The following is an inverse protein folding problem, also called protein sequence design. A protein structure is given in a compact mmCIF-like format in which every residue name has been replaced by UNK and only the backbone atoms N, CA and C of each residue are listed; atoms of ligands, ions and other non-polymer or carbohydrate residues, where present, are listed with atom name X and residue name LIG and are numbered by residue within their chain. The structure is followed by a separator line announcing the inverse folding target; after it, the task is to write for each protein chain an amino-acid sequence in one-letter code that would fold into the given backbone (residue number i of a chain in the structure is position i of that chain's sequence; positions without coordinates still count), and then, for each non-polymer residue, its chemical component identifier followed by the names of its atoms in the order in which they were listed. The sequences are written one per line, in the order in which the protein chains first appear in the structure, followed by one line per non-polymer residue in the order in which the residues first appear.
data_IF_274764777474
#
_entry.id   IF_274764777474
#
_cell.length_a   1.000
_cell.length_b   1.000
_cell.length_c   1.000
_cell.angle_alpha   90.00
_cell.angle_beta   90.00
_cell.angle_gamma   90.00
#
_symmetry.space_group_name_H-M   'P 1'
#
loop_
_entity.id
_entity.type
_entity.pdbx_description
1 polymer ?
#
# COMPACT_ATOMS: atom_id res chain seq x y z
N UNK A 1 30.01 8.95 10.47
CA UNK A 1 28.50 8.86 10.26
C UNK A 1 28.14 8.53 9.22
N UNK A 2 27.50 7.45 9.10
CA UNK A 2 26.46 7.03 7.63
C UNK A 2 25.14 7.67 8.14
N UNK A 3 25.54 8.78 6.71
CA UNK A 3 24.04 9.81 6.32
C UNK A 3 22.75 8.78 6.63
N UNK A 4 21.78 8.57 7.64
CA UNK A 4 20.58 8.09 6.79
C UNK A 4 20.54 8.90 5.98
N UNK A 5 19.24 7.90 4.96
CA UNK A 5 18.74 8.43 4.11
C UNK A 5 17.40 8.82 4.16
N UNK A 6 17.04 9.98 3.76
CA UNK A 6 16.02 10.75 3.89
C UNK A 6 14.33 9.64 3.97
N UNK A 7 13.79 9.65 4.96
CA UNK A 7 12.26 9.36 4.65
C UNK A 7 12.00 9.90 3.76
N UNK A 8 11.30 9.15 2.99
CA UNK A 8 10.25 9.68 2.05
C UNK A 8 9.06 9.60 2.59
N UNK A 9 7.81 10.34 2.34
CA UNK A 9 6.89 10.31 2.68
C UNK A 9 5.92 10.43 1.35
N UNK A 10 4.72 9.63 1.37
CA UNK A 10 3.12 9.40 -0.02
C UNK A 10 2.29 9.31 0.83
N UNK A 11 0.95 9.27 -0.31
CA UNK A 11 -0.13 9.18 0.19
C UNK A 11 -1.14 7.80 -0.68
N UNK A 12 -1.66 7.78 -0.25
CA UNK A 12 -2.66 6.90 -0.68
C UNK A 12 -3.40 7.31 -2.34
N UNK A 13 -3.02 7.59 -3.23
CA UNK A 13 -4.03 8.71 -4.49
C UNK A 13 -5.28 8.38 -4.63
N UNK A 14 -6.12 9.45 -4.84
CA UNK A 14 -7.63 9.17 -5.31
C UNK A 14 -7.42 8.56 -6.59
N UNK A 15 -8.33 7.24 -6.85
CA UNK A 15 -8.82 6.82 -7.77
C UNK A 15 -10.35 6.21 -8.13
N UNK A 16 -11.32 7.51 -7.83
CA UNK A 16 -12.63 7.02 -8.10
C UNK A 16 -13.22 8.27 -8.49
N UNK A 17 -14.69 8.12 -8.93
CA UNK A 17 -15.44 8.46 -9.92
C UNK A 17 -15.61 10.24 -9.51
N UNK A 18 -15.65 11.48 -10.01
CA UNK A 18 -15.34 11.59 -11.14
C UNK A 18 -13.91 11.64 -11.71
N UNK A 19 -13.76 10.71 -12.83
CA UNK A 19 -12.44 11.03 -13.18
C UNK A 19 -11.57 12.29 -12.77
N UNK A 20 -12.26 13.02 -13.09
CA UNK A 20 -11.38 14.93 -13.33
C UNK A 20 -10.66 14.81 -11.92
N UNK A 21 -11.63 14.38 -10.61
CA UNK A 21 -11.01 14.64 -9.44
C UNK A 21 -9.83 14.03 -9.16
N UNK A 22 -9.88 12.56 -9.46
CA UNK A 22 -8.82 12.01 -9.34
C UNK A 22 -7.43 12.73 -9.81
N UNK A 23 -7.50 13.05 -11.20
CA UNK A 23 -6.47 13.58 -12.46
C UNK A 23 -6.31 14.87 -11.27
N UNK A 24 -6.90 15.62 -10.56
CA UNK A 24 -6.39 17.00 -10.33
C UNK A 24 -5.64 16.25 -8.92
N UNK A 25 -6.70 15.66 -8.55
CA UNK A 25 -5.46 15.20 -6.90
C UNK A 25 -4.07 14.91 -7.07
N UNK A 26 -3.62 13.67 -8.15
CA UNK A 26 -2.66 13.71 -9.11
C UNK A 26 -1.39 15.06 -9.00
N UNK A 27 -2.19 15.61 -9.70
CA UNK A 27 -1.68 17.24 -9.99
C UNK A 27 -1.17 17.79 -9.02
N UNK A 28 -2.24 17.89 -7.97
CA UNK A 28 -2.47 18.44 -6.46
C UNK A 28 -1.51 17.85 -5.79
N UNK A 29 -0.92 16.69 -5.43
CA UNK A 29 -0.16 15.91 -4.85
C UNK A 29 1.41 15.97 -4.78
N UNK A 30 1.64 16.14 -6.24
CA UNK A 30 3.07 16.76 -6.70
C UNK A 30 3.48 18.37 -6.25
N UNK A 31 1.87 19.15 -6.13
CA UNK A 31 2.42 20.65 -5.76
C UNK A 31 2.22 20.65 -4.08
N UNK A 32 1.88 19.99 -3.86
CA UNK A 32 2.19 20.19 -2.53
C UNK A 32 3.47 19.46 -2.12
N UNK A 33 3.86 18.45 -3.22
CA UNK A 33 5.59 18.14 -2.42
C UNK A 33 5.62 16.84 -1.93
N UNK A 34 5.00 15.73 -2.20
CA UNK A 34 4.73 14.74 -1.63
C UNK A 34 5.87 14.01 -2.66
N UNK A 35 6.46 12.79 -1.78
CA UNK A 35 7.35 11.95 -2.41
C UNK A 35 7.30 11.12 -3.48
N UNK A 36 6.29 10.56 -3.04
CA UNK A 36 5.41 9.93 -3.94
C UNK A 36 3.74 9.26 -3.92
N UNK A 37 3.79 9.12 -4.94
CA UNK A 37 1.95 8.59 -5.06
C UNK A 37 1.36 7.25 -4.87
N UNK A 38 0.84 6.43 -4.20
CA UNK A 38 0.44 5.03 -4.13
C UNK A 38 -0.71 4.44 -4.56
N UNK A 39 -1.07 3.85 -5.46
CA UNK A 39 -2.13 3.19 -6.01
C UNK A 39 -2.17 2.00 -5.46
N UNK A 40 -3.43 1.11 -4.77
CA UNK A 40 -3.45 -0.26 -4.36
C UNK A 40 -4.34 -0.60 -5.91
N UNK A 41 -4.08 -2.16 -5.99
CA UNK A 41 -4.58 -2.70 -7.19
C UNK A 41 -5.91 -3.67 -6.64
N UNK A 42 -6.52 -2.84 -6.43
CA UNK A 42 -8.43 -3.79 -5.92
C UNK A 42 -9.43 -3.43 -6.97
N UNK A 43 -10.11 -4.67 -7.41
CA UNK A 43 -11.41 -4.10 -8.13
C UNK A 43 -12.44 -4.05 -7.12
N UNK A 44 -12.42 -4.30 -5.83
CA UNK A 44 -13.85 -4.38 -4.70
C UNK A 44 -13.16 -3.66 -3.17
N UNK A 45 -13.60 -3.59 -2.57
CA UNK A 45 -13.09 -2.85 -1.03
C UNK A 45 -12.97 -4.09 -0.31
N UNK A 46 -12.22 -3.83 0.98
CA UNK A 46 -12.07 -4.74 1.94
C UNK A 46 -13.09 -4.70 2.79
N UNK A 47 -13.99 -3.28 2.89
CA UNK A 47 -15.26 -3.11 3.57
C UNK A 47 -16.48 -3.73 3.33
N UNK A 48 -17.24 -4.34 4.16
CA UNK A 48 -18.44 -4.61 3.29
C UNK A 48 -19.39 -3.60 2.74
N UNK A 49 -20.18 -4.32 2.09
CA UNK A 49 -20.87 -3.44 1.14
C UNK A 49 -21.75 -2.37 1.75
N UNK A 50 -21.73 -1.02 1.24
CA UNK A 50 -22.60 -0.05 1.63
C UNK A 50 -21.59 0.75 3.01
N UNK A 51 -20.51 0.26 3.49
CA UNK A 51 -20.07 0.96 4.56
C UNK A 51 -19.65 2.20 4.10
N UNK A 52 -18.72 1.98 3.29
CA UNK A 52 -17.77 3.05 2.46
C UNK A 52 -18.90 3.90 1.84
N UNK A 53 -19.43 4.83 2.13
CA UNK A 53 -20.48 5.80 1.12
C UNK A 53 -19.82 6.60 0.24
N UNK A 54 -19.92 6.98 -0.82
CA UNK A 54 -19.25 7.82 -2.05
C UNK A 54 -18.63 9.01 -1.28
N UNK A 55 -17.73 9.70 -1.64
CA UNK A 55 -16.47 9.98 -1.35
C UNK A 55 -17.48 11.60 -1.26
N UNK A 56 -17.13 12.55 -0.62
CA UNK A 56 -17.73 13.81 -0.38
C UNK A 56 -17.62 14.25 -2.03
N UNK A 57 -19.12 14.92 -1.67
CA UNK A 57 -19.39 15.74 -2.88
C UNK A 57 -17.94 15.74 -4.23
N UNK A 58 -17.95 15.76 -5.44
CA UNK A 58 -17.61 15.87 -6.75
C UNK A 58 -17.65 17.30 -6.89
N UNK A 59 -18.53 18.21 -6.18
CA UNK A 59 -18.54 19.36 -6.57
C UNK A 59 -17.73 20.09 -5.59
N UNK A 60 -16.68 19.77 -4.50
CA UNK A 60 -16.01 20.53 -4.01
C UNK A 60 -14.32 20.79 -4.33
N UNK A 61 -14.42 22.16 -4.40
CA UNK A 61 -12.61 22.90 -5.00
C UNK A 61 -11.80 22.12 -4.35
N UNK A 62 -11.92 21.47 -3.17
CA UNK A 62 -10.66 20.75 -2.22
C UNK A 62 -11.13 19.24 -2.09
N UNK A 63 -11.15 18.92 -3.36
CA UNK A 63 -11.27 17.76 -3.08
C UNK A 63 -9.78 16.90 -2.97
N UNK A 64 -9.55 15.93 -1.40
CA UNK A 64 -8.44 15.71 -1.22
C UNK A 64 -7.73 14.45 -2.05
N UNK A 65 -6.98 14.94 -1.59
CA UNK A 65 -5.35 13.76 -2.47
C UNK A 65 -5.83 12.53 -2.17
N UNK A 66 -5.84 12.43 -0.69
CA UNK A 66 -6.18 10.87 -0.20
C UNK A 66 -7.50 10.63 0.44
N UNK A 67 -7.69 9.53 -0.33
CA UNK A 67 -9.02 9.12 0.17
C UNK A 67 -9.26 7.68 -0.06
N UNK A 68 -9.75 7.05 0.94
CA UNK A 68 -10.10 5.91 0.56
C UNK A 68 -11.62 5.19 0.73
N UNK A 69 -12.45 5.06 -0.21
CA UNK A 69 -13.24 4.38 -1.01
C UNK A 69 -13.77 3.12 -1.51
N UNK A 70 -14.94 2.60 -1.75
CA UNK A 70 -14.64 1.42 -2.03
C UNK A 70 -14.82 1.01 -3.37
N UNK A 71 -14.71 2.14 -4.70
CA UNK A 71 -14.81 2.37 -5.29
C UNK A 71 -13.22 2.56 -6.33
N UNK A 72 -12.66 1.59 -7.53
CA UNK A 72 -11.81 1.87 -7.73
C UNK A 72 -11.15 1.82 -9.07
N UNK A 73 -10.95 2.90 -9.52
CA UNK A 73 -10.20 3.02 -11.12
C UNK A 73 -9.42 1.34 -11.61
N UNK A 74 -8.66 1.23 -12.47
CA UNK A 74 -7.65 0.81 -13.15
C UNK A 74 -6.84 1.18 -12.40
N UNK A 75 -5.80 0.35 -11.65
CA UNK A 75 -4.36 0.33 -10.75
C UNK A 75 -3.27 1.54 -11.87
N UNK A 76 -3.08 0.15 -13.22
CA UNK A 76 -2.37 0.71 -13.99
C UNK A 76 -2.81 2.25 -15.26
N UNK A 77 -3.73 2.08 -15.22
CA UNK A 77 -4.28 3.32 -15.33
C UNK A 77 -4.05 4.70 -14.45
N UNK A 78 -4.43 4.16 -13.81
CA UNK A 78 -4.02 6.03 -12.88
C UNK A 78 -2.68 5.60 -12.42
N UNK A 79 -1.94 5.11 -13.08
CA UNK A 79 -0.25 4.95 -12.54
C UNK A 79 -0.28 5.61 -13.79
N UNK A 80 -0.45 5.27 -14.97
CA UNK A 80 0.03 5.81 -16.64
C UNK A 80 -0.60 7.40 -15.86
N UNK A 81 -1.62 7.74 -15.91
CA UNK A 81 -2.08 9.09 -15.44
C UNK A 81 -1.04 10.05 -14.49
N UNK A 82 -0.71 9.50 -13.65
CA UNK A 82 0.34 9.96 -12.51
C UNK A 82 1.79 10.13 -13.32
N UNK A 83 2.07 9.32 -13.95
CA UNK A 83 3.76 9.50 -14.94
C UNK A 83 3.45 9.94 -15.97
N UNK A 84 2.15 10.44 -16.49
CA UNK A 84 2.30 11.71 -17.19
C UNK A 84 2.09 13.48 -16.98
N UNK A 85 1.24 13.43 -15.96
CA UNK A 85 1.12 14.66 -14.71
C UNK A 85 1.93 15.08 -14.11
N UNK A 86 2.76 14.57 -13.78
CA UNK A 86 4.02 14.39 -12.82
C UNK A 86 5.67 14.44 -13.01
N UNK A 87 6.04 15.42 -12.82
CA UNK A 87 7.82 15.04 -12.82
C UNK A 87 8.69 14.58 -12.68
N UNK A 88 8.69 15.32 -10.73
CA UNK A 88 9.47 14.60 -9.74
C UNK A 88 8.90 13.28 -9.11
N UNK A 89 7.48 13.48 -8.58
CA UNK A 89 6.70 12.47 -7.36
C UNK A 89 7.20 10.76 -8.26
N UNK A 90 7.62 10.08 -7.30
CA UNK A 90 7.46 8.72 -7.58
C UNK A 90 6.12 8.08 -7.34
N UNK A 91 6.36 6.93 -8.33
CA UNK A 91 4.93 6.73 -8.26
C UNK A 91 4.88 4.97 -7.97
N UNK A 92 3.84 4.53 -6.57
CA UNK A 92 4.19 3.37 -6.53
C UNK A 92 2.81 2.47 -6.89
N UNK A 93 2.71 1.35 -7.13
CA UNK A 93 1.31 0.14 -7.70
C UNK A 93 1.68 -0.51 -6.07
N UNK A 94 0.47 -0.29 -4.91
CA UNK A 94 0.47 -1.31 -4.05
C UNK A 94 -0.44 -1.77 -3.76
N UNK A 95 -1.01 -3.29 -3.26
CA UNK A 95 -0.17 -4.45 -3.84
C UNK A 95 -0.53 -5.02 -4.75
N UNK A 96 0.14 -5.07 -6.26
CA UNK A 96 -0.53 -5.75 -7.47
C UNK A 96 -0.16 -7.67 -7.14
N UNK A 97 -0.37 -8.57 -7.37
CA UNK A 97 -0.48 -9.77 -7.40
C UNK A 97 -0.27 -10.13 -9.33
N UNK A 98 0.59 -11.07 -9.30
CA UNK A 98 0.55 -11.66 -10.62
C UNK A 98 0.01 -12.79 -11.04
N UNK A 99 -1.34 -13.10 -10.00
CA UNK A 99 -1.80 -14.58 -10.60
C UNK A 99 -3.59 -14.20 -11.93
N UNK A 100 -3.65 -12.83 -11.39
CA UNK A 100 -4.75 -12.38 -12.05
C UNK A 100 -4.27 -11.64 -13.49
N UNK A 101 -3.19 -11.73 -13.84
CA UNK A 101 -2.63 -11.20 -15.42
C UNK A 101 -1.08 -11.91 -15.54
N UNK A 102 -1.42 -12.01 -17.14
CA UNK A 102 -0.26 -13.05 -17.79
C UNK A 102 0.98 -12.41 -17.57
N UNK A 103 2.25 -13.07 -16.84
CA UNK A 103 3.23 -12.16 -16.42
C UNK A 103 4.23 -11.65 -18.11
N UNK A 104 3.78 -12.00 -18.84
CA UNK A 104 4.58 -11.25 -20.33
C UNK A 104 3.55 -9.86 -20.45
N UNK A 105 2.67 -10.09 -19.97
CA UNK A 105 1.73 -8.62 -20.44
C UNK A 105 1.81 -7.87 -19.05
N UNK A 106 2.24 -8.10 -18.19
CA UNK A 106 2.86 -7.75 -17.05
C UNK A 106 4.08 -6.92 -17.25
N UNK A 107 5.19 -7.89 -17.29
CA UNK A 107 6.37 -7.06 -18.22
C UNK A 107 5.91 -5.86 -18.99
N UNK A 108 5.35 -6.03 -20.19
CA UNK A 108 5.22 -5.17 -21.08
C UNK A 108 4.52 -4.03 -20.34
N UNK A 109 3.45 -3.80 -19.53
CA UNK A 109 3.03 -2.83 -18.72
C UNK A 109 3.71 -2.12 -17.73
N UNK A 110 4.92 -2.86 -16.87
CA UNK A 110 5.79 -2.55 -16.35
C UNK A 110 6.64 -2.03 -16.80
N UNK A 111 7.73 -2.35 -17.52
CA UNK A 111 8.42 -1.53 -18.51
C UNK A 111 7.93 -0.42 -19.61
N UNK A 112 6.51 -0.36 -19.76
CA UNK A 112 5.90 0.47 -20.44
C UNK A 112 5.49 2.10 -19.24
N UNK A 113 5.20 1.55 -18.34
CA UNK A 113 5.09 2.47 -17.43
C UNK A 113 6.08 2.94 -16.57
N UNK A 114 7.35 2.39 -16.84
CA UNK A 114 8.83 2.85 -16.65
C UNK A 114 9.15 3.58 -17.67
N UNK A 115 8.77 3.30 -18.91
CA UNK A 115 9.45 4.68 -19.54
C UNK A 115 8.44 5.78 -19.79
N UNK A 116 7.46 5.81 -19.67
CA UNK A 116 6.00 6.93 -19.23
C UNK A 116 6.81 7.74 -18.06
N UNK A 117 6.96 7.14 -17.09
CA UNK A 117 7.60 7.69 -16.07
C UNK A 117 9.02 8.12 -15.31
N UNK A 118 9.56 8.32 -16.82
CA UNK A 118 11.03 8.61 -16.76
C UNK A 118 11.64 7.70 -15.85
N UNK A 119 11.84 6.48 -15.48
CA UNK A 119 12.24 5.63 -14.24
C UNK A 119 11.61 5.92 -12.83
N UNK A 120 10.74 6.77 -12.86
CA UNK A 120 9.92 7.14 -11.28
C UNK A 120 8.79 5.80 -11.04
N UNK A 121 9.12 4.69 -11.41
CA UNK A 121 7.90 3.37 -11.62
C UNK A 121 8.43 2.55 -10.34
N UNK A 122 7.45 2.24 -9.22
CA UNK A 122 7.77 1.07 -8.29
C UNK A 122 6.51 -0.08 -8.47
N UNK A 123 6.62 -1.09 -8.15
CA UNK A 123 5.90 -1.94 -7.82
C UNK A 123 5.86 -2.85 -6.73
N UNK A 124 5.00 -2.82 -5.60
CA UNK A 124 4.78 -3.76 -4.62
C UNK A 124 4.00 -4.87 -4.47
N UNK A 125 4.88 -6.24 -4.70
CA UNK A 125 4.20 -7.74 -5.28
C UNK A 125 4.12 -8.54 -4.14
N UNK A 126 2.70 -8.84 -4.02
CA UNK A 126 1.88 -9.68 -3.26
C UNK A 126 1.61 -10.89 -3.89
N UNK A 127 1.06 -11.80 -3.26
CA UNK A 127 0.74 -13.00 -3.49
C UNK A 127 -1.21 -13.08 -3.78
N UNK A 128 -1.64 -11.94 -3.86
CA UNK A 128 -3.31 -11.46 -3.87
C UNK A 128 -3.95 -12.22 -2.72
N UNK A 129 -5.04 -11.58 -2.65
CA UNK A 129 -6.41 -12.10 -1.82
C UNK A 129 -7.82 -12.50 -2.43
N UNK A 130 -7.84 -13.56 -1.83
CA UNK A 130 -9.40 -14.33 -2.35
C UNK A 130 -10.64 -13.77 -2.87
N UNK A 131 -11.09 -12.54 -2.54
CA UNK A 131 -11.70 -11.56 -2.91
C UNK A 131 -11.96 -10.81 -4.37
N UNK A 132 -10.45 -11.23 -4.77
CA UNK A 132 -9.95 -10.84 -6.19
C UNK A 132 -10.11 -12.18 -7.19
N UNK A 133 -10.27 -12.90 -6.50
CA UNK A 133 -10.41 -14.13 -7.64
C UNK A 133 -11.22 -15.14 -7.38
N UNK A 134 -12.27 -15.66 -6.52
CA UNK A 134 -12.99 -16.54 -6.37
C UNK A 134 -14.52 -15.81 -7.27
N UNK A 135 -14.67 -14.42 -6.65
CA UNK A 135 -15.99 -14.17 -6.98
C UNK A 135 -15.94 -13.23 -8.84
N UNK A 136 -14.72 -13.72 -8.82
CA UNK A 136 -14.80 -13.32 -10.73
C UNK A 136 -14.24 -14.41 -11.23
N UNK A 137 -14.71 -15.69 -10.44
CA UNK A 137 -14.31 -17.31 -11.31
C UNK A 137 -12.96 -17.65 -11.87
N UNK A 138 -12.08 -17.05 -10.65
CA UNK A 138 -10.44 -17.20 -10.54
C UNK A 138 -10.15 -18.25 -9.54
N UNK A 139 -9.20 -18.86 -9.86
CA UNK A 139 -9.13 -19.40 -8.53
C UNK A 139 -7.11 -19.31 -7.89
N UNK A 140 -7.29 -18.84 -6.70
CA UNK A 140 -5.64 -18.29 -6.06
C UNK A 140 -4.97 -19.74 -5.79
N UNK A 141 -4.73 -20.20 -6.60
CA UNK A 141 -4.01 -21.59 -6.02
C UNK A 141 -2.25 -21.25 -6.13
N UNK A 142 -1.57 -21.90 -5.50
CA UNK A 142 -0.29 -22.37 -5.51
C UNK A 142 0.36 -20.47 -5.61
N UNK A 143 0.03 -19.86 -4.17
CA UNK A 143 0.15 -17.91 -4.71
C UNK A 143 1.42 -18.26 -5.14
N UNK A 144 2.48 -18.24 -3.47
CA UNK A 144 3.57 -17.89 -3.92
C UNK A 144 4.70 -18.47 -4.75
N UNK A 145 4.42 -19.67 -5.25
CA UNK A 145 5.02 -20.52 -6.28
C UNK A 145 4.71 -19.65 -7.82
N UNK A 146 3.68 -19.30 -7.58
CA UNK A 146 3.06 -18.17 -8.82
C UNK A 146 3.89 -17.17 -9.03
N UNK A 147 3.81 -16.23 -7.85
CA UNK A 147 4.60 -14.84 -7.35
C UNK A 147 6.52 -14.92 -7.64
N UNK A 148 6.52 -16.27 -7.11
CA UNK A 148 8.08 -16.12 -7.87
C UNK A 148 8.05 -16.64 -9.03
N UNK A 149 7.54 -17.52 -9.75
CA UNK A 149 7.55 -17.75 -11.23
C UNK A 149 7.41 -16.61 -11.96
N UNK A 150 6.34 -15.66 -11.82
CA UNK A 150 6.46 -14.21 -12.61
C UNK A 150 7.43 -13.26 -12.12
N UNK A 151 8.17 -13.28 -11.20
CA UNK A 151 8.81 -12.16 -10.78
C UNK A 151 10.46 -12.86 -11.85
N UNK A 152 10.01 -13.75 -11.71
CA UNK A 152 11.66 -14.57 -12.77
C UNK A 152 11.13 -14.78 -13.97
N UNK A 153 10.38 -14.32 -14.51
CA UNK A 153 9.59 -14.30 -16.03
C UNK A 153 10.06 -12.67 -16.19
N UNK A 154 9.29 -11.78 -15.57
CA UNK A 154 9.82 -10.31 -15.97
C UNK A 154 11.01 -10.17 -15.82
N UNK A 155 12.02 -10.27 -14.92
CA UNK A 155 13.57 -10.31 -14.93
C UNK A 155 14.20 -10.85 -16.23
N UNK A 156 13.52 -12.01 -16.55
CA UNK A 156 14.24 -13.02 -17.70
C UNK A 156 13.71 -12.07 -19.27
N UNK A 157 12.61 -11.48 -19.16
CA UNK A 157 12.00 -11.15 -20.46
C UNK A 157 12.75 -9.71 -20.44
N UNK A 158 13.04 -8.72 -19.61
CA UNK A 158 13.87 -7.35 -19.29
C UNK A 158 15.05 -7.69 -19.86
N UNK A 159 15.84 -9.08 -18.81
CA UNK A 159 17.50 -9.19 -19.27
C UNK A 159 17.71 -9.78 -20.62
N UNK A 160 16.75 -10.49 -21.36
CA UNK A 160 16.93 -11.23 -23.10
C UNK A 160 17.04 -9.41 -24.03
N UNK A 161 16.81 -8.17 -23.66
CA UNK A 161 17.36 -7.63 -24.34
C UNK A 161 16.51 -7.72 -26.02
N UNK A 162 16.05 -7.94 -25.99
CA UNK A 162 14.92 -8.81 -27.59
C UNK A 162 15.66 -9.97 -27.88
N UNK A 163 16.48 -10.68 -27.57
CA UNK A 163 16.38 -11.78 -27.88
C UNK A 163 15.84 -12.87 -27.25
N UNK A 164 15.43 -14.26 -28.31
CA UNK A 164 14.48 -15.01 -28.01
C UNK A 164 15.15 -15.88 -26.96
N UNK A 165 13.95 -16.25 -25.50
CA UNK A 165 14.31 -16.92 -24.25
C UNK A 165 13.18 -18.49 -24.87
N UNK A 166 14.18 -19.05 -23.54
CA UNK A 166 13.45 -20.44 -23.48
C UNK A 166 13.56 -20.33 -22.18
N UNK A 167 12.54 -20.60 -21.00
CA UNK A 167 12.20 -20.79 -19.89
C UNK A 167 11.22 -21.99 -19.31
N UNK A 168 12.06 -22.80 -18.40
CA UNK A 168 11.19 -23.95 -17.76
C UNK A 168 10.46 -23.50 -16.71
N UNK A 169 8.55 -23.25 -16.29
CA UNK A 169 8.27 -23.31 -15.17
C UNK A 169 6.92 -23.57 -15.17
N UNK A 170 6.28 -24.28 -14.37
CA UNK A 170 5.32 -24.98 -13.63
C UNK A 170 4.16 -24.60 -14.60
N UNK A 171 4.07 -23.15 -14.56
CA UNK A 171 2.98 -21.65 -14.28
C UNK A 171 3.11 -21.02 -16.04
N UNK A 172 4.38 -20.72 -16.50
CA UNK A 172 4.56 -19.60 -16.89
C UNK A 172 5.57 -20.20 -18.18
N UNK A 173 5.93 -21.20 -18.71
CA UNK A 173 7.18 -22.00 -19.58
C UNK A 173 7.42 -20.74 -20.60
N UNK A 174 8.52 -20.31 -20.94
CA UNK A 174 8.80 -19.54 -22.50
C UNK A 174 9.41 -20.57 -23.15
N UNK A 175 8.91 -20.30 -24.52
CA UNK A 175 9.45 -20.82 -26.14
C UNK A 175 9.51 -19.89 -26.21
N UNK A 176 11.00 -19.76 -27.30
CA UNK A 176 11.44 -18.74 -27.81
C UNK A 176 10.88 -17.60 -28.28
N UNK A 177 10.50 -16.62 -26.91
CA UNK A 177 9.74 -15.90 -26.17
C UNK A 177 10.85 -14.52 -26.53
N UNK A 178 10.20 -13.28 -27.32
CA UNK A 178 11.03 -12.11 -27.69
C UNK A 178 10.03 -10.95 -26.90
N UNK A 179 10.54 -10.11 -26.18
CA UNK A 179 10.79 -9.09 -25.41
C UNK A 179 10.99 -7.87 -25.96
N UNK A 180 10.76 -7.14 -27.29
CA UNK A 180 10.93 -6.13 -27.55
C UNK A 180 11.58 -4.88 -27.35
N UNK A 181 10.93 -4.58 -26.00
CA UNK A 181 10.73 -3.35 -25.44
C UNK A 181 12.16 -2.95 -24.29
N UNK A 182 13.43 -1.89 -24.77
CA UNK A 182 14.14 -1.74 -24.08
C UNK A 182 14.07 -1.67 -23.37
N UNK A 183 15.13 -1.33 -21.93
CA UNK A 183 15.48 -1.63 -20.86
C UNK A 183 15.03 -0.18 -20.85
N UNK A 184 14.62 0.71 -19.85
CA UNK A 184 15.13 2.00 -19.53
C UNK A 184 16.26 2.45 -19.12
N UNK A 185 16.50 3.61 -19.41
CA UNK A 185 17.93 4.09 -18.77
C UNK A 185 18.36 4.12 -17.11
N UNK A 186 17.16 4.12 -16.57
CA UNK A 186 16.92 4.01 -15.04
C UNK A 186 17.41 2.74 -14.78
N UNK A 187 17.35 1.23 -15.90
CA UNK A 187 17.05 0.12 -15.52
C UNK A 187 15.67 0.04 -15.19
N UNK A 188 15.68 -1.56 -15.01
CA UNK A 188 14.16 -1.70 -14.81
C UNK A 188 13.36 -1.35 -13.31
N UNK A 189 12.31 -1.42 -13.79
CA UNK A 189 11.05 -0.86 -12.43
C UNK A 189 11.49 -1.60 -10.84
N UNK A 190 11.17 -0.54 -10.00
CA UNK A 190 11.45 -1.31 -8.62
C UNK A 190 10.58 -1.88 -7.97
N UNK A 191 11.57 -3.11 -7.46
CA UNK A 191 10.29 -4.36 -7.09
C UNK A 191 10.44 -4.49 -5.53
N UNK A 192 8.98 -3.62 -4.98
CA UNK A 192 8.91 -4.60 -3.56
C UNK A 192 8.21 -5.65 -3.26
N UNK A 193 8.69 -6.42 -2.05
CA UNK A 193 7.51 -7.24 -1.91
C UNK A 193 6.76 -7.36 -0.58
N UNK A 194 5.43 -8.28 -0.14
CA UNK A 194 4.95 -7.81 0.51
C UNK A 194 4.99 -9.43 1.51
N UNK A 195 4.62 -9.35 2.16
CA UNK A 195 4.69 -10.56 3.44
C UNK A 195 5.77 -10.83 4.14
N UNK A 196 5.58 -11.39 4.99
CA UNK A 196 6.65 -11.84 6.21
C UNK A 196 7.37 -13.30 6.15
N UNK A 197 6.77 -13.99 5.42
CA UNK A 197 7.85 -15.51 5.22
C UNK A 197 9.03 -15.66 4.39
N UNK A 198 9.88 -16.98 4.82
CA UNK A 198 10.79 -16.66 4.11
C UNK A 198 11.00 -16.91 2.55
N UNK A 199 9.95 -16.91 1.46
CA UNK A 199 10.22 -16.95 0.23
C UNK A 199 9.87 -15.36 -0.34
N UNK A 200 9.39 -14.83 0.56
CA UNK A 200 8.96 -13.11 0.46
C UNK A 200 10.33 -12.51 1.02
N UNK A 201 10.73 -13.09 2.19
CA UNK A 201 12.16 -12.65 2.53
C UNK A 201 13.24 -12.64 1.87
N UNK A 202 13.25 -13.80 1.09
CA UNK A 202 14.47 -13.99 0.18
C UNK A 202 14.60 -13.05 -1.12
N UNK A 203 13.11 -12.89 -1.83
CA UNK A 203 12.54 -11.98 -2.79
C UNK A 203 12.93 -10.44 -2.87
N UNK A 204 12.39 -10.13 -1.52
CA UNK A 204 12.96 -8.78 -1.32
C UNK A 204 14.79 -8.18 -1.15
N UNK A 205 15.33 -9.41 -0.32
CA UNK A 205 16.45 -9.50 0.03
C UNK A 205 17.65 -9.61 -1.08
N UNK A 206 17.77 -10.92 -1.86
CA UNK A 206 18.02 -11.49 -3.15
C UNK A 206 17.66 -10.55 -4.15
N UNK A 207 16.50 -10.67 -4.62
CA UNK A 207 16.37 -10.25 -6.21
C UNK A 207 15.56 -8.63 -6.07
N UNK A 208 14.77 -8.32 -5.34
CA UNK A 208 14.19 -6.54 -5.68
C UNK A 208 14.79 -5.56 -5.11
N UNK A 209 14.12 -4.38 -5.08
CA UNK A 209 14.85 -3.33 -4.24
C UNK A 209 14.39 -3.02 -3.08
N UNK A 210 13.17 -4.13 -2.14
CA UNK A 210 12.79 -3.83 -0.91
C UNK A 210 11.60 -4.49 -0.62
N UNK A 211 10.74 -4.05 0.65
CA UNK A 211 9.53 -4.63 1.15
C UNK A 211 8.67 -3.49 1.42
N UNK A 212 7.23 -4.32 1.64
CA UNK A 212 6.70 -3.18 1.92
C UNK A 212 5.37 -4.04 3.00
N UNK A 213 4.84 -3.40 4.17
CA UNK A 213 4.15 -3.79 4.72
C UNK A 213 2.68 -2.76 4.71
N UNK A 214 1.91 -3.62 4.81
CA UNK A 214 0.63 -2.88 5.35
C UNK A 214 0.17 -2.74 6.90
N UNK A 215 0.03 -1.65 7.42
CA UNK A 215 -0.14 -2.01 8.86
C UNK A 215 -1.64 -1.09 8.91
N UNK A 216 -2.41 -1.91 10.16
CA UNK A 216 -1.62 -3.22 10.56
C UNK A 216 -1.14 -4.62 10.20
N UNK A 217 -2.23 -5.37 8.71
CA UNK A 217 -1.53 -6.24 8.67
C UNK A 217 -0.79 -7.46 8.22
N UNK A 218 0.48 -6.44 7.97
CA UNK A 218 1.28 -7.00 7.91
C UNK A 218 2.21 -7.40 8.99
N UNK A 219 3.24 -7.00 10.02
CA UNK A 219 4.10 -7.58 10.55
C UNK A 219 3.39 -6.71 11.91
N UNK A 220 1.64 -6.11 11.74
CA UNK A 220 1.00 -5.07 12.82
C UNK A 220 1.75 -4.17 12.89
N UNK A 221 1.40 -3.18 14.34
CA UNK A 221 2.40 -2.07 14.99
C UNK A 221 3.20 -2.95 15.83
N UNK A 222 4.01 -3.86 15.74
CA UNK A 222 4.73 -4.95 16.50
C UNK A 222 6.05 -4.46 15.53
N UNK A 223 6.77 -3.08 16.18
CA UNK A 223 8.01 -2.48 15.83
C UNK A 223 8.98 -3.81 16.31
N UNK A 224 8.96 -4.23 17.10
CA UNK A 224 9.93 -5.41 17.19
C UNK A 224 9.97 -6.62 16.09
N UNK A 225 8.67 -6.86 15.78
CA UNK A 225 8.82 -7.97 14.73
C UNK A 225 9.41 -7.79 13.26
N UNK A 226 8.54 -5.87 13.14
CA UNK A 226 9.05 -5.41 12.19
C UNK A 226 10.67 -5.23 11.68
N UNK A 227 11.05 -5.09 13.01
CA UNK A 227 12.81 -4.50 12.89
C UNK A 227 13.38 -6.03 12.66
N UNK A 228 13.02 -6.81 13.24
CA UNK A 228 13.39 -8.27 12.95
C UNK A 228 13.51 -8.82 11.72
N UNK A 229 12.25 -8.27 11.32
CA UNK A 229 12.20 -9.10 9.58
C UNK A 229 13.09 -8.03 8.31
N UNK A 230 13.11 -6.52 9.15
CA UNK A 230 14.05 -5.85 8.07
C UNK A 230 15.42 -6.17 8.31
N UNK A 231 16.06 -6.76 9.62
CA UNK A 231 17.43 -6.68 9.79
C UNK A 231 17.62 -8.51 8.77
N UNK A 232 16.41 -9.24 9.05
CA UNK A 232 16.35 -10.63 8.05
C UNK A 232 16.86 -10.49 6.60
N UNK A 233 15.61 -9.44 6.27
CA UNK A 233 15.95 -8.88 4.79
C UNK A 233 17.49 -8.60 4.54
N UNK A 234 17.88 -7.10 5.11
CA UNK A 234 19.24 -6.78 5.12
C UNK A 234 20.37 -7.73 4.90
N UNK A 235 20.23 -8.98 5.68
CA UNK A 235 21.15 -9.83 6.01
C UNK A 235 21.18 -10.87 5.10
N UNK A 236 20.15 -11.22 4.24
CA UNK A 236 19.79 -11.92 2.77
C UNK A 236 20.33 -11.15 2.03
N UNK A 237 20.34 -9.24 1.68
CA UNK A 237 20.74 -9.35 0.60
C UNK A 237 22.60 -9.33 0.64
N UNK A 238 23.14 -8.94 1.93
CA UNK A 238 24.14 -8.90 1.92
C UNK A 238 24.93 -10.20 1.65
N UNK A 239 24.21 -11.45 1.95
CA UNK A 239 24.11 -12.59 1.60
C UNK A 239 25.02 -12.71 -0.19
N UNK A 240 23.29 -12.11 -0.65
CA UNK A 240 23.47 -12.02 -1.92
C UNK A 240 24.27 -11.08 -2.82
N UNK A 241 25.43 -10.28 -2.10
CA UNK A 241 26.61 -9.35 -2.49
C UNK A 241 26.11 -8.26 -3.17
N UNK A 242 24.60 -7.93 -2.47
CA UNK A 242 23.98 -6.48 -2.64
C UNK A 242 23.91 -5.40 -1.30
N UNK A 243 24.06 -4.11 -1.73
CA UNK A 243 24.30 -3.80 -0.55
C UNK A 243 22.69 -3.51 0.68
N UNK A 244 22.61 -3.67 1.70
CA UNK A 244 21.61 -3.80 2.37
C UNK A 244 21.38 -2.39 2.75
N UNK A 245 21.45 -1.53 2.90
CA UNK A 245 21.35 0.50 3.07
C UNK A 245 20.75 0.30 1.55
N UNK A 246 20.78 0.11 0.84
CA UNK A 246 20.06 0.26 -0.74
C UNK A 246 18.63 -0.06 -0.68
N UNK A 247 18.07 -0.89 0.51
CA UNK A 247 16.72 -1.37 0.19
C UNK A 247 16.31 -0.40 0.60
N UNK A 248 14.60 -0.52 -0.05
CA UNK A 248 13.70 0.36 0.47
C UNK A 248 12.67 -0.58 1.40
N UNK A 249 12.27 0.19 2.34
CA UNK A 249 11.56 -0.21 3.29
C UNK A 249 10.15 0.40 3.56
N UNK A 250 8.60 0.32 3.00
CA UNK A 250 7.68 0.49 2.86
C UNK A 250 6.60 0.42 4.04
N UNK A 251 6.22 1.43 4.48
CA UNK A 251 5.06 0.83 5.81
C UNK A 251 3.72 1.72 4.99
N UNK A 252 2.61 1.32 4.51
CA UNK A 252 1.64 1.69 4.42
C UNK A 252 0.78 1.73 6.13
N UNK A 253 0.56 2.97 6.33
CA UNK A 253 -0.18 3.32 7.64
C UNK A 253 -1.39 3.45 7.71
N UNK A 254 -2.43 2.80 8.19
CA UNK A 254 -3.82 3.12 8.41
C UNK A 254 -4.34 4.51 9.57
N UNK A 255 -4.14 5.58 8.73
CA UNK A 255 -4.13 6.63 9.83
C UNK A 255 -5.49 7.32 10.14
N UNK A 256 -5.55 7.73 11.11
CA UNK A 256 -6.89 8.69 12.04
C UNK A 256 -6.40 9.60 12.62
N UNK A 257 -6.25 10.71 11.84
CA UNK A 257 -5.70 12.13 12.27
C UNK A 257 -6.98 12.81 12.47
N UNK A 258 -6.91 13.85 13.84
CA UNK A 258 -7.57 14.60 13.60
C UNK A 258 -6.64 16.25 14.91
N UNK A 259 -7.31 16.98 14.86
CA UNK A 259 -6.88 18.09 16.23
C UNK A 259 -6.48 17.75 17.28
N UNK A 260 -6.92 16.74 18.24
CA UNK A 260 -6.47 16.12 19.14
C UNK A 260 -6.74 14.94 19.41
N UNK A 261 -6.12 13.95 20.56
CA UNK A 261 -6.22 12.72 20.48
C UNK A 261 -8.08 12.45 20.82
N UNK A 262 -8.64 13.15 21.88
CA UNK A 262 -9.61 12.10 22.07
C UNK A 262 -10.95 12.73 21.16
N UNK A 263 -10.34 13.58 19.68
CA UNK A 263 -11.41 13.51 18.49
C UNK A 263 -10.95 12.39 17.50
N UNK A 264 -9.44 12.15 17.58
CA UNK A 264 -9.05 11.20 16.82
C UNK A 264 -9.87 9.76 17.27
N UNK A 265 -9.53 9.31 18.62
CA UNK A 265 -10.26 8.06 19.23
C UNK A 265 -11.43 8.06 19.20
N UNK A 266 -12.37 9.20 18.87
CA UNK A 266 -13.84 9.14 18.52
C UNK A 266 -14.28 8.83 17.20
N UNK A 267 -13.58 8.79 16.13
CA UNK A 267 -13.53 8.89 14.94
C UNK A 267 -12.74 7.25 14.41
N UNK A 268 -11.35 7.06 15.15
CA UNK A 268 -11.17 5.48 15.31
C UNK A 268 -12.34 4.84 15.75
N UNK A 269 -13.20 4.94 16.57
CA UNK A 269 -14.43 3.65 16.46
C UNK A 269 -15.51 4.13 16.34
N UNK A 270 -15.41 5.06 14.79
CA UNK A 270 -16.37 5.12 14.03
C UNK A 270 -16.32 3.66 12.82
N UNK A 271 -17.74 2.81 12.66
CA UNK A 271 -17.36 1.63 12.19
C UNK A 271 -16.83 1.40 10.94
N UNK A 272 -16.28 2.31 10.07
CA UNK A 272 -15.02 2.48 8.41
C UNK A 272 -14.11 2.47 9.07
N UNK A 273 -13.45 3.07 10.09
CA UNK A 273 -11.86 2.83 10.66
C UNK A 273 -11.97 1.67 11.66
N UNK A 274 -13.14 1.84 12.66
CA UNK A 274 -13.19 -0.08 13.25
C UNK A 274 -13.19 -0.92 12.75
N UNK A 275 -13.28 -1.39 11.00
CA UNK A 275 -13.50 -2.77 10.33
C UNK A 275 -12.25 -2.88 10.03
N UNK A 276 -11.01 -1.78 9.79
CA UNK A 276 -9.44 -2.36 9.81
C UNK A 276 -9.68 -3.07 10.55
N UNK A 277 -9.53 -2.23 11.76
CA UNK A 277 -9.46 -3.18 13.64
C UNK A 277 -10.04 -4.77 13.59
N UNK A 278 -11.23 -5.11 12.83
CA UNK A 278 -11.46 -6.70 12.40
C UNK A 278 -11.53 -7.14 11.43
N UNK A 279 -10.98 -7.10 10.14
CA UNK A 279 -10.57 -7.35 8.85
C UNK A 279 -9.11 -7.34 8.75
N UNK A 280 -8.38 -6.09 9.40
CA UNK A 280 -7.06 -6.03 9.03
C UNK A 280 -5.91 -5.93 10.47
N UNK A 281 -6.22 -5.87 11.56
CA UNK A 281 -5.73 -6.10 12.62
C UNK A 281 -4.20 -7.06 12.22
N UNK A 282 -4.15 -7.97 11.45
CA UNK A 282 -3.30 -8.37 11.31
C UNK A 282 -3.57 -9.52 9.88
N UNK A 283 -2.93 -10.11 8.82
CA UNK A 283 -3.31 -11.38 8.44
C UNK A 283 -4.07 -12.19 8.92
N UNK A 284 -3.37 -12.82 10.17
CA UNK A 284 -3.96 -14.10 11.26
C UNK A 284 -4.79 -13.15 12.42
N UNK A 285 -5.92 -12.54 11.69
CA UNK A 285 -6.09 -11.25 12.90
C UNK A 285 -6.86 -12.38 14.27
N UNK A 286 -7.53 -13.20 14.01
CA UNK A 286 -8.29 -14.15 15.05
C UNK A 286 -6.73 -14.38 16.18
N UNK A 287 -5.99 -14.84 15.79
CA UNK A 287 -5.00 -15.17 16.56
C UNK A 287 -3.92 -13.39 17.33
N UNK A 288 -4.23 -12.75 16.54
CA UNK A 288 -3.95 -11.46 17.23
C UNK A 288 -4.78 -10.82 18.12
N UNK A 289 -6.21 -11.34 18.37
CA UNK A 289 -6.88 -10.89 19.36
C UNK A 289 -7.07 -11.86 20.77
N UNK A 290 -6.17 -13.19 20.32
CA UNK A 290 -6.10 -13.79 21.27
C UNK A 290 -4.85 -13.57 21.81
N UNK A 291 -4.01 -12.79 21.37
CA UNK A 291 -3.21 -11.95 22.68
C UNK A 291 -3.72 -11.06 24.16
N UNK A 292 -4.75 -10.73 23.51
CA UNK A 292 -5.65 -9.89 24.54
C UNK A 292 -7.05 -10.68 24.96
N UNK A 293 -6.81 -11.77 24.90
CA UNK A 293 -7.77 -12.97 25.45
C UNK A 293 -9.03 -12.26 25.07
N UNK A 294 -8.93 -11.84 23.63
CA UNK A 294 -10.47 -11.96 23.09
C UNK A 294 -10.84 -13.11 21.94
N UNK A 295 -11.65 -13.63 21.83
CA UNK A 295 -12.05 -14.17 20.25
C UNK A 295 -12.54 -13.24 19.39
N UNK A 296 -12.14 -13.43 18.04
CA UNK A 296 -12.43 -12.67 17.41
C UNK A 296 -13.83 -12.74 16.48
N UNK A 297 -14.36 -11.72 16.23
CA UNK A 297 -15.91 -11.77 15.92
C UNK A 297 -16.47 -12.60 14.58
N UNK A 298 -15.58 -13.32 13.90
CA UNK A 298 -15.71 -13.45 12.78
C UNK A 298 -14.86 -14.95 13.11
N UNK A 299 -14.38 -15.31 13.77
CA UNK A 299 -13.91 -16.89 14.18
C UNK A 299 -12.63 -16.74 13.87
N UNK A 300 -11.99 -18.05 13.02
CA UNK A 300 -10.89 -18.40 12.36
C UNK A 300 -10.99 -17.48 11.08
N UNK A 301 -10.93 -15.98 11.81
CA UNK A 301 -10.46 -15.07 10.00
C UNK A 301 -9.20 -15.07 9.98
N UNK A 302 -8.50 -15.06 8.49
CA UNK A 302 -7.68 -14.93 7.89
C UNK A 302 -7.51 -13.95 6.79
N UNK A 303 -7.06 -12.64 6.78
CA UNK A 303 -7.38 -11.57 5.38
C UNK A 303 -7.22 -12.02 4.19
N UNK A 304 -6.12 -12.93 4.01
CA UNK A 304 -6.03 -13.07 2.22
C UNK A 304 -6.83 -14.02 1.65
N UNK A 305 -7.98 -14.99 2.70
CA UNK A 305 -8.67 -15.95 2.58
C UNK A 305 -10.02 -15.71 2.32
N UNK A 306 -10.57 -14.99 3.58
CA UNK A 306 -11.65 -14.22 3.86
C UNK A 306 -12.06 -13.25 3.84
N UNK A 307 -11.81 -12.32 3.58
CA UNK A 307 -11.94 -10.94 3.20
C UNK A 307 -12.95 -10.79 1.95
N UNK A 308 -14.10 -10.00 2.35
CA UNK A 308 -14.36 -9.59 0.57
C UNK A 308 -15.99 -8.86 1.35
N UNK A 309 -16.21 -8.42 0.33
CA UNK A 309 -17.84 -7.25 0.91
C UNK A 309 -19.03 -7.97 1.19
N UNK A 310 -18.73 -9.29 0.52
CA UNK A 310 -20.46 -9.98 1.46
C UNK A 310 -20.59 -10.39 2.59
N UNK A 311 -18.80 -10.49 3.19
CA UNK A 311 -18.62 -11.46 4.13
C UNK A 311 -19.94 -11.01 5.51
N UNK A 312 -20.24 -9.89 5.62
CA UNK A 312 -21.48 -9.96 6.37
C UNK A 312 -21.98 -8.45 5.57
N UNK A 313 -23.73 -8.38 6.32
CA UNK A 313 -23.92 -7.25 6.07
C UNK A 313 -23.48 -5.64 6.71
N UNK A 314 -24.07 -4.55 6.04
CA UNK A 314 -23.69 -3.43 6.75
C UNK A 314 -24.59 -3.12 8.09
N UNK A 315 -25.54 -3.53 8.50
CA UNK A 315 -25.63 -3.29 9.77
C UNK A 315 -25.01 -4.51 10.45
N UNK A 316 -24.61 -5.72 10.43
CA UNK A 316 -23.74 -6.52 11.16
C UNK A 316 -22.26 -5.56 11.20
N UNK A 317 -21.73 -5.71 10.30
CA UNK A 317 -20.68 -4.72 10.80
C UNK A 317 -20.48 -3.73 11.43
N UNK A 318 -21.39 -2.73 11.24
CA UNK A 318 -21.74 -1.70 12.46
C UNK A 318 -22.18 -2.43 13.83
N UNK A 319 -22.55 -3.46 13.78
CA UNK A 319 -23.00 -3.68 15.42
C UNK A 319 -21.45 -4.46 15.51
N UNK A 320 -20.61 -5.12 15.15
CA UNK A 320 -19.24 -5.95 15.41
C UNK A 320 -18.89 -4.37 15.82
N UNK A 321 -18.61 -3.51 14.98
CA UNK A 321 -17.47 -2.39 15.43
C UNK A 321 -18.14 -1.86 16.71
N UNK A 322 -19.05 -1.59 16.91
CA UNK A 322 -19.19 -1.30 18.34
C UNK A 322 -18.69 -2.25 19.89
N UNK A 323 -18.72 -3.06 19.02
CA UNK A 323 -17.99 -4.13 20.47
C UNK A 323 -16.40 -4.51 20.40
N UNK A 324 -15.68 -3.65 19.74
CA UNK A 324 -14.04 -3.61 19.63
C UNK A 324 -13.68 -3.59 20.78
N UNK A 325 -12.46 -4.39 21.55
CA UNK A 325 -12.11 -3.92 22.25
C UNK A 325 -10.63 -2.56 22.16
N UNK A 326 -11.05 -2.23 23.11
CA UNK A 326 -9.45 -0.80 22.80
C UNK A 326 -8.59 -0.84 22.60
N UNK A 327 -7.78 -2.00 22.69
CA UNK A 327 -6.85 -2.30 22.63
C UNK A 327 -6.37 -3.01 21.10
N UNK A 328 -7.19 -3.66 20.56
CA UNK A 328 -7.81 -3.92 19.42
C UNK A 328 -7.85 -3.07 18.35
N UNK A 329 -8.46 -1.84 18.63
CA UNK A 329 -8.49 -0.52 17.85
C UNK A 329 -7.17 0.19 18.01
N UNK A 330 -6.23 0.40 18.99
CA UNK A 330 -5.35 0.75 19.56
C UNK A 330 -4.29 0.33 18.32
N UNK A 331 -4.07 -1.02 18.77
CA UNK A 331 -3.05 -1.83 17.62
C UNK A 331 -3.20 -1.89 16.37
N UNK A 332 -4.78 -1.22 15.87
CA UNK A 332 -4.98 -1.66 14.65
C UNK A 332 -4.93 -0.39 13.64
N UNK A 333 -4.83 0.66 14.84
CA UNK A 333 -4.84 2.07 13.74
C UNK A 333 -3.78 3.18 14.72
N UNK A 334 -3.43 3.93 13.28
CA UNK A 334 -2.34 5.08 14.12
C UNK A 334 -3.32 6.11 14.11
N UNK A 335 -3.65 6.25 15.45
CA UNK A 335 -4.52 7.68 15.47
C UNK A 335 -4.28 8.27 16.82
N UNK A 336 -4.52 9.67 16.82
CA UNK A 336 -4.36 11.06 17.27
C UNK A 336 -3.99 11.80 16.91
N UNK A 337 -3.51 13.10 17.15
CA UNK A 337 -3.11 14.49 17.45
C UNK A 337 -1.47 14.49 16.65
N UNK A 338 -1.68 15.34 15.54
CA UNK A 338 -0.52 15.35 15.08
C UNK A 338 0.84 14.88 16.05
N UNK A 339 0.86 15.28 17.32
CA UNK A 339 2.01 14.55 17.74
C UNK A 339 2.01 13.51 18.38
N UNK A 340 1.08 12.98 18.67
CA UNK A 340 1.21 10.99 18.41
C UNK A 340 0.95 10.53 17.58
N UNK A 341 0.66 10.86 16.37
CA UNK A 341 0.86 10.30 15.17
C UNK A 341 2.42 10.17 14.46
N UNK A 342 2.86 11.12 14.64
CA UNK A 342 4.82 11.77 14.63
C UNK A 342 5.20 10.45 15.33
N UNK A 343 4.60 10.46 16.86
CA UNK A 343 5.71 9.62 17.51
C UNK A 343 5.35 8.19 17.08
N UNK A 344 4.09 7.85 17.07
CA UNK A 344 4.06 6.05 16.58
C UNK A 344 4.50 5.55 15.14
N UNK A 345 4.69 6.71 13.97
CA UNK A 345 5.68 6.80 13.02
C UNK A 345 7.29 6.64 13.21
N UNK A 346 7.57 7.52 13.54
CA UNK A 346 8.72 7.86 14.22
C UNK A 346 9.25 6.19 14.95
N UNK A 347 8.77 5.80 15.51
CA UNK A 347 8.78 4.26 16.05
C UNK A 347 9.13 3.31 14.77
N UNK A 348 8.26 3.35 14.31
CA UNK A 348 8.63 2.80 12.76
C UNK A 348 9.63 2.58 11.86
N UNK A 349 10.04 4.05 11.68
CA UNK A 349 11.40 4.47 11.09
C UNK A 349 12.74 4.53 11.92
N UNK A 350 12.23 3.83 13.73
CA UNK A 350 13.35 3.54 13.89
C UNK A 350 13.41 2.13 14.45
N UNK A 351 12.66 1.68 13.80
CA UNK A 351 12.77 0.04 13.22
C UNK A 351 13.52 -0.28 11.89
N UNK A 352 13.52 0.81 11.19
CA UNK A 352 14.39 0.95 10.02
C UNK A 352 12.96 0.83 8.47
N UNK A 353 12.20 1.47 8.97
CA UNK A 353 11.26 1.89 7.70
C UNK A 353 11.71 2.96 6.88
N UNK A 354 12.00 3.26 6.16
CA UNK A 354 12.42 4.59 5.21
C UNK A 354 11.20 5.66 4.43
N UNK A 355 10.04 5.05 3.84
CA UNK A 355 9.38 5.11 3.42
C UNK A 355 7.60 4.61 4.24
N UNK A 356 7.02 5.95 3.75
CA UNK A 356 6.08 6.17 4.63
C UNK A 356 4.52 6.26 4.08
N UNK A 357 3.55 5.66 3.52
CA UNK A 357 2.12 6.09 2.75
C UNK A 357 1.02 5.84 3.89
N UNK A 358 0.66 7.21 3.85
CA UNK A 358 -0.56 7.29 4.27
C UNK A 358 -1.77 7.43 4.20
N UNK A 359 -2.92 6.48 4.77
CA UNK A 359 -4.18 6.25 4.51
C UNK A 359 -4.96 6.94 5.31
N UNK A 360 -5.78 7.99 4.60
CA UNK A 360 -6.63 8.97 5.72
C UNK A 360 -7.91 8.54 5.69
N UNK A 361 -7.99 7.48 6.61
CA UNK A 361 -9.45 6.93 6.99
C UNK A 361 -10.34 8.03 7.84
N UNK A 362 -9.57 9.07 8.76
CA UNK A 362 -10.29 9.89 9.48
C UNK A 362 -11.39 10.30 8.10
N UNK A 363 -11.46 10.77 7.23
CA UNK A 363 -12.20 11.45 6.13
C UNK A 363 -13.26 9.95 5.91
N UNK A 364 -13.20 8.70 6.22
CA UNK A 364 -13.89 7.49 5.68
C UNK A 364 -15.02 7.53 7.04
N UNK A 365 -14.78 8.31 8.59
CA UNK A 365 -15.38 8.56 9.09
C UNK A 365 -16.35 10.08 9.38
N UNK A 366 -15.81 11.10 9.03
CA UNK A 366 -16.20 11.75 8.77
C UNK A 366 -15.76 12.60 7.39
N UNK A 367 -16.10 13.30 6.66
CA UNK A 367 -16.19 13.61 5.33
C UNK A 367 -15.13 14.99 5.26
N UNK A 368 -15.39 16.08 6.57
CA UNK A 368 -14.86 17.08 7.22
C UNK A 368 -13.02 17.13 7.38
N UNK A 369 -12.61 15.45 7.84
CA UNK A 369 -11.28 15.44 7.64
C UNK A 369 -10.62 15.13 6.31
N UNK A 370 -11.42 15.25 5.20
CA UNK A 370 -10.84 15.18 3.86
C UNK A 370 -9.92 15.88 3.34
N UNK A 371 -11.03 17.64 3.72
CA UNK A 371 -10.65 19.01 3.49
C UNK A 371 -9.46 19.38 4.23
N UNK A 372 -8.85 18.90 5.71
CA UNK A 372 -7.75 19.40 6.62
C UNK A 372 -6.59 18.26 6.17
N UNK A 373 -6.93 17.46 5.46
CA UNK A 373 -5.75 16.30 5.36
C UNK A 373 -4.69 16.81 5.02
N UNK A 374 -4.71 18.01 4.13
CA UNK A 374 -3.14 18.34 3.98
C UNK A 374 -2.33 19.02 4.75
N UNK A 375 -3.08 19.71 5.39
CA UNK A 375 -2.46 20.30 6.45
C UNK A 375 -1.88 20.04 8.21
N UNK A 376 -2.80 19.07 8.26
CA UNK A 376 -2.66 17.83 8.99
C UNK A 376 -1.72 17.23 9.33
N UNK A 377 -1.43 16.51 7.77
CA UNK A 377 -0.45 15.46 7.56
C UNK A 377 0.79 16.20 7.33
N UNK A 378 1.37 17.61 6.87
CA UNK A 378 2.33 18.81 6.81
C UNK A 378 2.71 18.96 8.20
N UNK A 379 2.26 18.92 9.24
CA UNK A 379 2.46 18.78 10.68
C UNK A 379 3.21 17.96 11.11
N UNK A 380 2.50 16.03 10.69
CA UNK A 380 3.12 15.16 11.25
C UNK A 380 4.49 14.95 10.58
N UNK A 381 4.39 15.59 9.14
CA UNK A 381 5.91 15.68 8.20
C UNK A 381 6.67 16.26 9.12
N UNK A 382 6.61 17.35 9.22
CA UNK A 382 7.41 18.28 9.93
C UNK A 382 7.45 17.59 11.11
N UNK A 383 7.30 17.01 12.00
CA UNK A 383 7.75 16.60 13.10
C UNK A 383 8.80 15.31 12.87
N UNK A 384 8.63 14.98 11.91
CA UNK A 384 9.05 13.90 11.61
C UNK A 384 10.82 14.09 10.40
N UNK A 385 10.84 15.53 10.82
CA UNK A 385 11.87 16.03 10.13
C UNK A 385 11.79 16.16 8.83
N UNK A 386 10.73 15.45 8.21
CA UNK A 386 10.58 16.32 6.40
C UNK A 386 9.90 17.20 6.18
N UNK A 387 10.33 17.74 5.43
CA UNK A 387 9.98 19.11 4.49
C UNK A 387 8.45 18.74 4.36
N UNK A 388 8.13 19.70 4.86
CA UNK A 388 6.16 19.82 5.44
C UNK A 388 5.67 20.34 3.72
N UNK A 389 4.67 20.15 3.51
CA UNK A 389 4.18 19.92 2.27
C UNK A 389 3.48 21.64 2.02
N UNK A 390 3.48 22.11 1.24
CA UNK A 390 3.44 23.25 0.58
C UNK A 390 1.67 23.90 0.89
N UNK A 391 1.19 23.60 1.71
CA UNK A 391 -0.31 23.80 2.09
C UNK A 391 -0.90 25.10 1.60
N UNK A 392 0.33 25.97 1.75
CA UNK A 392 -0.23 27.96 2.04
C UNK A 392 -0.64 28.73 0.48
N UNK A 393 -0.05 27.69 -0.90
CA UNK A 393 0.19 28.17 -1.86
C UNK A 393 -1.18 28.09 -2.16
N UNK A 394 -2.44 27.23 -2.12
CA UNK A 394 -3.37 27.07 -2.79
C UNK A 394 -4.38 27.46 -2.22
N UNK A 395 -4.79 28.60 -1.54
CA UNK A 395 -5.56 29.84 -0.69
C UNK A 395 -6.24 30.66 -1.90
N UNK A 396 -5.54 30.24 -3.36
CA UNK A 396 -6.09 31.39 -3.91
C UNK A 396 -5.65 31.53 -5.40
N UNK A 397 -5.77 29.97 -6.18
CA UNK A 397 -5.77 29.28 -7.13
C UNK A 397 -7.05 28.83 -8.15
#
# INVERSE_FOLDING_TARGET
MLVSKPVKFGLIGAMYPPIAKSLESIARAEALGWDFIDYPDQITSTNPRGMLTAPVSASDPGAPTSFFSDTFFGSMEMCAAAAVLTRRMEILLAVIDPLRRSPAVMAQEMMTLQHMSEGRMSFAIGAGENKQFEPYGEVRSKPFTRLEEAVHTWIALWESRGEPISRDSEFWPLKDAVFPIPMHESGRPDLLFVGAGDRIKRLAGAVGEGWLTYLPGGSGNDNVAMKALIDDIKHIASDAGRDPDALRFNAQVVTVLAENDEKAWELARHPNPGWIAIAAASIDASKTWDKWGYEHPLGDFNWSRDVNVNIVTKEKAEELTQAIPDEVTDFALVWGGAERVAGRVQEMIDAGINEVSFFNMAASADPEYAVHWDSQISEVIGRLGGKPLNTVANAHA
#
